data_IF_816293753658
#
_entry.id   IF_816293753658
#
_cell.length_a   1.000
_cell.length_b   1.000
_cell.length_c   1.000
_cell.angle_alpha   90.00
_cell.angle_beta   90.00
_cell.angle_gamma   90.00
#
_symmetry.space_group_name_H-M   'P 1'
#
loop_
_entity.id
_entity.type
_entity.pdbx_description
1 polymer ?
#
# COMPACT_ATOMS: atom_id res chain seq x y z
N UNK A 1 13.20 14.38 -4.96
CA UNK A 1 12.54 13.48 -3.63
C UNK A 1 11.51 14.18 -2.97
N UNK A 2 10.02 13.72 -2.71
CA UNK A 2 9.72 14.84 -2.33
C UNK A 2 8.92 14.44 -1.25
N UNK A 3 9.50 12.92 -0.41
CA UNK A 3 9.00 12.90 1.50
C UNK A 3 9.16 14.16 2.06
N UNK A 4 10.35 15.04 1.85
CA UNK A 4 10.14 15.94 2.48
C UNK A 4 9.15 16.92 2.73
N UNK A 5 8.09 16.96 1.88
CA UNK A 5 7.02 17.40 2.03
C UNK A 5 5.22 16.73 2.62
N UNK A 6 6.22 15.49 3.19
CA UNK A 6 5.36 14.81 3.97
C UNK A 6 4.68 15.94 5.02
N UNK A 7 3.66 16.24 5.40
CA UNK A 7 3.14 17.25 6.59
C UNK A 7 3.50 16.91 8.11
N UNK A 8 4.12 15.50 8.18
CA UNK A 8 4.73 14.97 9.43
C UNK A 8 6.27 14.53 9.12
N UNK A 9 6.44 15.50 8.62
CA UNK A 9 7.94 14.71 8.24
C UNK A 9 8.74 14.99 9.38
N UNK A 10 8.60 16.56 9.80
CA UNK A 10 9.44 16.86 11.05
C UNK A 10 9.13 16.42 12.62
N UNK A 11 8.01 15.78 12.46
CA UNK A 11 7.21 14.80 13.86
C UNK A 11 7.01 13.61 13.64
N UNK A 12 7.47 12.94 12.45
CA UNK A 12 7.00 11.67 12.73
C UNK A 12 7.74 10.60 13.22
N UNK A 13 6.74 9.53 14.07
CA UNK A 13 7.50 9.15 15.21
C UNK A 13 7.04 7.78 14.45
N UNK A 14 6.91 7.35 13.39
CA UNK A 14 6.35 6.05 12.86
C UNK A 14 7.56 5.23 12.69
N UNK A 15 7.69 4.17 13.12
CA UNK A 15 8.91 3.63 13.67
C UNK A 15 9.15 3.28 11.83
N UNK A 16 8.64 2.56 11.09
CA UNK A 16 8.66 2.16 9.67
C UNK A 16 8.08 2.78 9.32
N UNK A 17 8.43 4.07 8.76
CA UNK A 17 7.75 4.47 7.54
C UNK A 17 7.89 4.14 6.22
N UNK A 18 6.59 4.45 5.27
CA UNK A 18 6.79 4.11 3.99
C UNK A 18 7.44 4.65 3.31
N UNK A 19 7.62 6.28 3.17
CA UNK A 19 8.33 7.27 2.78
C UNK A 19 10.09 7.71 3.34
N UNK A 20 10.27 6.66 4.27
CA UNK A 20 12.06 6.55 4.53
C UNK A 20 12.79 5.18 3.35
N UNK A 21 13.78 5.88 2.96
CA UNK A 21 14.92 5.72 1.91
C UNK A 21 15.35 4.10 2.55
N UNK A 22 15.18 4.48 4.08
CA UNK A 22 15.97 3.45 4.84
C UNK A 22 15.27 2.40 5.42
N UNK A 23 13.87 2.53 5.05
CA UNK A 23 12.57 1.53 5.30
C UNK A 23 13.03 0.08 5.77
N UNK A 24 13.72 -1.08 4.85
CA UNK A 24 14.37 -2.04 4.90
C UNK A 24 15.22 -2.33 5.81
N UNK A 25 16.01 -1.46 6.72
CA UNK A 25 16.97 -0.75 7.34
C UNK A 25 16.54 -1.08 9.03
N UNK A 26 15.10 -0.90 8.79
CA UNK A 26 14.10 -0.90 10.22
C UNK A 26 13.15 -2.14 10.72
N UNK A 27 13.36 -2.38 11.54
CA UNK A 27 12.22 -2.93 12.34
C UNK A 27 11.26 -2.37 12.86
N UNK A 28 9.79 -3.17 13.16
CA UNK A 28 8.89 -2.96 13.46
C UNK A 28 8.18 -3.98 14.76
N UNK A 29 7.98 -3.68 15.95
CA UNK A 29 7.76 -4.37 16.90
C UNK A 29 6.15 -4.23 17.03
N UNK A 30 5.80 -5.62 17.56
CA UNK A 30 4.38 -5.64 18.06
C UNK A 30 3.60 -4.30 19.17
N UNK A 31 2.68 -3.82 18.12
CA UNK A 31 1.74 -2.73 18.99
C UNK A 31 2.55 -1.73 18.24
N UNK A 32 3.40 -1.08 17.65
CA UNK A 32 4.03 0.14 17.20
C UNK A 32 2.95 0.79 16.14
N UNK A 33 2.33 1.81 15.95
CA UNK A 33 1.93 2.96 14.93
C UNK A 33 1.96 2.35 14.04
N UNK A 34 1.41 2.30 12.76
CA UNK A 34 1.42 2.63 11.16
C UNK A 34 1.12 3.99 11.14
N UNK A 35 1.71 4.48 10.16
CA UNK A 35 1.92 5.25 8.64
C UNK A 35 0.03 5.86 8.81
N UNK A 36 0.08 7.18 9.15
CA UNK A 36 -1.28 7.58 9.39
C UNK A 36 -1.64 7.94 8.02
N UNK A 37 -0.72 8.12 7.41
CA UNK A 37 -1.15 8.87 5.61
C UNK A 37 -1.46 7.79 4.79
N UNK A 38 -3.11 8.80 3.96
CA UNK A 38 -3.44 7.71 3.50
C UNK A 38 -2.19 6.77 1.94
N UNK A 39 -2.60 5.76 1.58
CA UNK A 39 -2.14 5.06 0.04
C UNK A 39 -1.31 5.99 -1.10
N UNK A 40 -2.70 6.68 -1.11
CA UNK A 40 -2.53 7.17 -1.93
C UNK A 40 -1.35 9.20 -2.07
N UNK A 41 -1.94 9.07 -1.22
CA UNK A 41 -0.57 10.25 -0.44
C UNK A 41 0.79 10.15 -0.09
N UNK A 42 0.86 8.88 0.08
CA UNK A 42 2.03 7.85 0.39
C UNK A 42 2.81 8.32 -0.90
N UNK A 43 1.89 7.27 -1.83
CA UNK A 43 1.94 7.00 -3.36
C UNK A 43 3.15 8.16 -4.09
N UNK A 44 2.12 9.52 -3.92
CA UNK A 44 2.45 10.41 -4.39
C UNK A 44 3.28 11.35 -4.07
N UNK A 45 4.13 11.36 -2.63
CA UNK A 45 5.13 11.71 -2.07
C UNK A 45 6.40 10.77 -2.45
N UNK A 46 6.29 9.05 -2.24
CA UNK A 46 7.36 8.40 -2.02
C UNK A 46 8.00 8.34 -3.25
N UNK A 47 7.68 9.11 -4.67
CA UNK A 47 7.71 9.26 -6.17
C UNK A 47 9.82 9.41 -6.12
N UNK A 48 10.01 8.39 -6.55
CA UNK A 48 11.83 8.00 -6.84
C UNK A 48 12.01 7.24 -5.39
N UNK A 49 11.50 6.78 -4.88
CA UNK A 49 11.89 6.09 -3.69
C UNK A 49 11.43 4.55 -4.26
N UNK A 50 12.75 3.38 -3.94
CA UNK A 50 12.30 2.21 -4.17
C UNK A 50 11.18 1.73 -4.03
N UNK A 51 10.04 1.95 -3.00
CA UNK A 51 8.98 1.49 -2.70
C UNK A 51 8.07 2.40 -3.60
N UNK A 52 7.86 3.32 -3.31
CA UNK A 52 7.19 4.54 -4.25
C UNK A 52 6.23 4.94 -3.21
N UNK A 53 6.71 4.58 -1.75
CA UNK A 53 5.49 4.81 -0.67
C UNK A 53 5.19 3.66 -0.19
N UNK A 54 5.02 2.38 -0.98
CA UNK A 54 4.02 1.36 -0.67
C UNK A 54 4.78 1.11 0.32
N UNK A 55 4.23 -0.19 1.37
CA UNK A 55 5.17 -0.96 2.29
C UNK A 55 4.98 -2.12 1.44
N UNK A 56 5.77 -3.18 1.99
CA UNK A 56 6.31 -4.60 1.39
C UNK A 56 4.85 -4.94 1.05
N UNK A 57 4.17 -4.80 2.19
CA UNK A 57 2.61 -5.97 1.20
C UNK A 57 1.56 -5.02 0.00
N UNK A 58 2.02 -4.18 0.22
CA UNK A 58 1.60 -3.20 -0.90
C UNK A 58 1.92 -3.03 -2.28
N UNK A 59 3.17 -3.27 -2.09
CA UNK A 59 3.87 -3.39 -3.27
C UNK A 59 4.22 -4.65 -3.58
N UNK A 60 4.18 -6.15 -2.83
CA UNK A 60 3.64 -7.14 -3.33
C UNK A 60 2.58 -7.42 -3.82
N UNK A 61 1.56 -6.99 -3.50
CA UNK A 61 0.44 -6.71 -3.99
C UNK A 61 0.45 -6.11 -5.45
N UNK A 62 1.18 -5.17 -5.60
CA UNK A 62 0.61 -4.34 -6.86
C UNK A 62 2.16 -5.12 -8.25
N UNK A 63 3.39 -5.83 -7.50
CA UNK A 63 4.11 -6.96 -8.67
C UNK A 63 2.92 -7.74 -8.38
N UNK A 64 2.90 -8.76 -8.09
CA UNK A 64 1.24 -9.89 -8.20
C UNK A 64 0.67 -9.41 -9.16
N UNK A 65 -0.53 -8.23 -9.33
CA UNK A 65 -1.23 -7.69 -10.23
C UNK A 65 -0.98 -7.32 -11.49
N UNK A 66 0.67 -6.76 -11.41
CA UNK A 66 1.34 -6.54 -12.69
C UNK A 66 1.88 -7.86 -13.60
N UNK A 67 2.20 -8.73 -12.55
CA UNK A 67 2.57 -9.85 -13.23
C UNK A 67 1.69 -11.05 -13.90
N UNK A 68 0.35 -10.67 -13.17
CA UNK A 68 -1.02 -11.42 -13.68
C UNK A 68 -0.71 -10.82 -15.56
N UNK A 69 -1.55 -11.65 -16.32
CA UNK A 69 -1.70 -11.92 -17.84
C UNK A 69 -2.78 -11.22 -17.69
N UNK A 70 -3.74 -10.41 -19.02
CA UNK A 70 -4.93 -9.88 -19.11
C UNK A 70 -5.67 -10.77 -19.16
N UNK A 71 -5.78 -12.01 -19.29
CA UNK A 71 -6.67 -13.10 -19.01
C UNK A 71 -7.04 -13.44 -17.45
N UNK A 72 -5.66 -13.52 -16.98
CA UNK A 72 -5.95 -13.73 -15.38
C UNK A 72 -6.60 -12.32 -14.23
N UNK A 73 -6.54 -11.74 -15.11
CA UNK A 73 -6.53 -10.33 -14.65
C UNK A 73 -8.46 -10.19 -14.92
N UNK A 74 -8.74 -10.35 -16.10
CA UNK A 74 -10.36 -10.68 -16.10
C UNK A 74 -11.06 -11.65 -15.57
N UNK A 75 -10.58 -12.41 -15.12
CA UNK A 75 -11.28 -13.47 -14.49
C UNK A 75 -11.07 -13.47 -12.82
N UNK A 76 -10.30 -12.53 -12.66
CA UNK A 76 -10.34 -12.14 -11.32
C UNK A 76 -11.16 -10.69 -10.66
N UNK A 77 -11.30 -9.77 -12.33
CA UNK A 77 -12.20 -9.47 -11.79
C UNK A 77 -14.06 -9.56 -11.93
N UNK A 78 -13.74 -10.84 -12.47
CA UNK A 78 -14.91 -11.30 -12.74
C UNK A 78 -15.34 -12.17 -11.49
N UNK A 79 -14.57 -12.74 -10.98
CA UNK A 79 -14.82 -13.40 -9.39
C UNK A 79 -15.21 -12.58 -9.02
N UNK A 80 -14.67 -11.03 -8.79
CA UNK A 80 -15.01 -9.98 -7.65
C UNK A 80 -16.31 -9.90 -8.05
N UNK A 81 -16.43 -9.20 -8.84
CA UNK A 81 -17.99 -8.98 -8.88
C UNK A 81 -19.33 -9.97 -8.63
N UNK A 82 -18.89 -11.32 -9.16
CA UNK A 82 -19.59 -12.29 -8.62
C UNK A 82 -19.84 -12.64 -7.10
N UNK A 83 -18.67 -12.17 -6.29
CA UNK A 83 -18.23 -12.25 -5.13
C UNK A 83 -19.20 -10.68 -4.40
N UNK A 84 -19.41 -9.90 -4.95
CA UNK A 84 -20.05 -8.73 -4.47
C UNK A 84 -21.67 -8.98 -5.00
N UNK A 85 -22.45 -9.36 -5.33
CA UNK A 85 -23.47 -9.68 -5.74
C UNK A 85 -24.13 -11.12 -5.33
N UNK A 86 -24.21 -11.42 -3.70
CA UNK A 86 -24.86 -11.99 -3.01
C UNK A 86 -26.58 -11.03 -2.81
N UNK A 87 -27.51 -11.38 -3.57
CA UNK A 87 -28.52 -10.77 -2.85
C UNK A 87 -28.96 -11.41 -1.43
N UNK A 88 -29.24 -10.44 -0.51
CA UNK A 88 -29.52 -10.49 0.85
C UNK A 88 -30.94 -11.07 0.76
N UNK A 89 -31.26 -12.57 1.41
CA UNK A 89 -31.70 -13.43 1.43
C UNK A 89 -33.28 -12.26 2.53
N UNK A 90 -33.96 -11.74 2.33
CA UNK A 90 -35.14 -11.48 3.05
C UNK A 90 -35.86 -12.30 3.83
N UNK A 91 -35.83 -12.34 5.46
CA UNK A 91 -36.66 -13.39 6.25
C UNK A 91 -38.28 -13.00 5.78
#
# INVERSE_FOLDING_TARGET
MNYHNCPRYSSCSVPKCPLDPGIDKRDRLPGEPDCPLSKAKRYKLGEGLPNHGLTKRELAARLNWERKSGKDRIEMQDRLRKFSFQPSTPD
#
